data_IF_484075365890
#
_entry.id   IF_484075365890
#
_cell.length_a   1.000
_cell.length_b   1.000
_cell.length_c   1.000
_cell.angle_alpha   90.00
_cell.angle_beta   90.00
_cell.angle_gamma   90.00
#
_symmetry.space_group_name_H-M   'P 1'
#
loop_
_entity.id
_entity.type
_entity.pdbx_description
1 polymer ?
#
# COMPACT_ATOMS: atom_id res chain seq x y z
N UNK A 1 -6.64 -41.65 29.86
CA UNK A 1 -6.76 -40.09 29.04
C UNK A 1 -5.41 -39.66 28.32
N UNK A 2 -5.49 -39.57 26.79
CA UNK A 2 -4.32 -39.40 26.11
C UNK A 2 -4.57 -38.12 26.10
N UNK A 3 -2.59 -37.17 26.28
CA UNK A 3 -2.24 -35.95 26.37
C UNK A 3 -1.37 -35.91 24.89
N UNK A 4 -1.68 -34.86 24.34
CA UNK A 4 -1.23 -34.77 23.14
C UNK A 4 -0.31 -33.37 23.73
N UNK A 5 1.16 -33.22 23.71
CA UNK A 5 2.16 -32.30 23.71
C UNK A 5 2.98 -31.67 22.78
N UNK A 6 2.96 -30.56 21.62
CA UNK A 6 3.73 -30.03 20.79
C UNK A 6 4.97 -29.29 21.66
N UNK A 7 6.18 -29.88 20.81
CA UNK A 7 7.87 -29.24 21.39
C UNK A 7 7.97 -28.97 19.69
N UNK A 8 9.47 -28.74 19.99
CA UNK A 8 10.31 -28.15 19.46
C UNK A 8 11.77 -28.56 19.46
N UNK A 9 12.12 -29.19 18.00
CA UNK A 9 13.32 -29.61 17.75
C UNK A 9 14.48 -28.75 17.26
N UNK A 10 15.43 -27.87 17.30
CA UNK A 10 16.47 -27.33 16.88
C UNK A 10 17.25 -27.77 16.92
N UNK A 11 18.06 -28.62 15.41
CA UNK A 11 19.27 -28.91 15.07
C UNK A 11 19.78 -28.50 13.72
N UNK A 12 20.73 -28.38 13.73
CA UNK A 12 21.71 -28.55 12.03
C UNK A 12 21.68 -29.82 11.42
N UNK A 13 21.55 -30.01 10.17
CA UNK A 13 21.28 -30.93 9.03
C UNK A 13 22.70 -30.02 8.31
N UNK A 14 23.67 -31.31 8.36
CA UNK A 14 24.77 -30.84 7.83
C UNK A 14 25.14 -32.00 6.51
N UNK A 15 24.71 -31.70 5.18
CA UNK A 15 24.87 -32.31 4.22
C UNK A 15 26.04 -32.78 3.04
N UNK A 16 26.65 -33.62 2.82
CA UNK A 16 27.53 -33.62 2.26
C UNK A 16 27.12 -34.27 0.86
N UNK A 17 27.72 -33.04 -0.66
CA UNK A 17 27.94 -33.62 -1.50
C UNK A 17 28.94 -33.86 -2.18
N UNK A 18 29.16 -35.50 -2.70
CA UNK A 18 29.96 -36.04 -3.91
C UNK A 18 30.16 -35.28 -4.99
N UNK A 19 30.91 -34.28 -5.29
CA UNK A 19 30.77 -33.32 -6.60
C UNK A 19 31.54 -34.18 -7.82
N UNK A 20 31.48 -35.11 -9.15
CA UNK A 20 31.64 -35.20 -10.02
C UNK A 20 32.66 -34.19 -10.80
N UNK A 21 33.87 -34.75 -11.16
CA UNK A 21 34.46 -33.51 -11.86
C UNK A 21 34.98 -34.63 -13.10
N UNK A 22 34.72 -34.02 -14.19
CA UNK A 22 35.20 -34.64 -15.62
C UNK A 22 36.34 -33.67 -16.20
N UNK A 23 37.41 -34.66 -17.04
CA UNK A 23 38.82 -33.20 -17.87
C UNK A 23 38.01 -34.01 -19.54
N UNK A 24 37.40 -32.90 -20.12
CA UNK A 24 37.06 -33.13 -21.79
C UNK A 24 38.51 -32.88 -22.25
N UNK A 25 39.26 -33.72 -22.55
CA UNK A 25 40.90 -33.28 -23.86
C UNK A 25 40.31 -32.59 -25.30
N UNK A 26 39.63 -32.57 -25.70
CA UNK A 26 38.92 -32.14 -26.95
C UNK A 26 38.62 -30.71 -26.71
N UNK A 27 37.96 -29.96 -25.37
CA UNK A 27 37.38 -28.57 -25.35
C UNK A 27 38.15 -28.08 -24.37
N UNK A 28 39.29 -29.06 -23.90
CA UNK A 28 40.54 -28.35 -23.01
C UNK A 28 39.97 -27.83 -21.84
N UNK A 29 38.48 -28.51 -21.09
CA UNK A 29 37.61 -27.80 -20.23
C UNK A 29 37.49 -28.80 -19.38
N UNK A 30 37.40 -28.46 -18.02
CA UNK A 30 37.27 -29.27 -16.66
C UNK A 30 35.47 -28.99 -16.72
N UNK A 31 34.17 -30.03 -16.61
CA UNK A 31 33.21 -29.69 -16.10
C UNK A 31 32.93 -30.49 -15.03
N UNK A 32 32.31 -29.98 -14.17
CA UNK A 32 32.12 -30.40 -12.74
C UNK A 32 30.26 -30.33 -12.14
N UNK A 33 29.97 -31.41 -11.79
CA UNK A 33 28.48 -31.22 -11.36
C UNK A 33 27.94 -30.08 -10.22
N UNK A 34 26.75 -29.40 -11.10
CA UNK A 34 26.59 -28.59 -9.82
C UNK A 34 25.45 -28.59 -8.71
N UNK A 35 25.37 -27.94 -7.60
CA UNK A 35 24.86 -28.61 -6.29
C UNK A 35 23.48 -28.14 -6.43
N UNK A 36 22.50 -28.98 -6.31
CA UNK A 36 21.01 -28.54 -6.24
C UNK A 36 20.43 -27.07 -5.54
N UNK A 37 19.71 -26.47 -6.22
CA UNK A 37 19.32 -24.64 -6.33
C UNK A 37 19.35 -25.10 -4.42
N UNK A 38 19.58 -23.69 -4.10
CA UNK A 38 19.28 -23.27 -3.41
C UNK A 38 20.48 -23.73 -2.19
N UNK A 39 21.55 -24.69 -2.62
CA UNK A 39 22.51 -25.33 -2.19
C UNK A 39 24.50 -24.62 -2.45
N UNK A 40 23.18 -23.66 -2.99
CA UNK A 40 24.87 -22.62 -3.56
C UNK A 40 25.72 -22.12 -2.55
N UNK A 41 26.93 -22.37 -2.27
CA UNK A 41 27.59 -21.87 -0.86
C UNK A 41 27.82 -22.72 0.06
N UNK A 42 28.08 -22.30 1.58
CA UNK A 42 28.11 -23.25 2.51
C UNK A 42 26.58 -23.21 3.35
N UNK A 43 25.50 -22.39 3.01
CA UNK A 43 24.30 -22.30 3.49
C UNK A 43 23.34 -22.78 2.57
N UNK A 44 22.56 -23.78 2.95
CA UNK A 44 21.68 -24.57 2.28
C UNK A 44 20.31 -23.63 2.76
N UNK A 45 18.85 -24.33 1.92
CA UNK A 45 17.77 -23.00 1.84
C UNK A 45 17.23 -22.44 3.20
N UNK A 46 17.38 -23.94 4.06
CA UNK A 46 16.29 -23.80 5.53
C UNK A 46 17.19 -22.20 6.02
N UNK A 47 18.59 -22.36 6.43
CA UNK A 47 19.61 -21.44 7.02
C UNK A 47 19.08 -19.71 5.83
N UNK A 48 18.35 -19.77 5.10
CA UNK A 48 19.03 -18.67 3.60
C UNK A 48 16.99 -18.63 4.35
N UNK A 49 16.15 -19.05 4.17
CA UNK A 49 14.80 -18.63 4.49
C UNK A 49 14.64 -18.56 5.88
N UNK A 50 15.06 -18.64 6.77
CA UNK A 50 15.16 -18.58 7.95
C UNK A 50 15.90 -17.33 8.60
N UNK A 51 16.63 -17.03 7.57
CA UNK A 51 17.55 -15.57 7.69
C UNK A 51 16.06 -14.62 7.51
N UNK A 52 15.83 -14.53 6.37
CA UNK A 52 14.85 -13.82 6.07
C UNK A 52 12.79 -13.86 6.52
N UNK A 53 13.27 -14.69 7.23
CA UNK A 53 11.73 -15.18 8.01
C UNK A 53 11.79 -14.08 9.43
N UNK A 54 13.43 -14.37 10.10
CA UNK A 54 13.86 -13.22 11.71
C UNK A 54 13.68 -11.87 11.24
N UNK A 55 14.72 -11.81 10.06
CA UNK A 55 14.84 -10.07 9.55
C UNK A 55 13.23 -9.67 8.86
N UNK A 56 12.48 -10.06 7.87
CA UNK A 56 11.51 -9.33 7.40
C UNK A 56 10.29 -9.83 8.02
N UNK A 57 9.91 -11.05 8.52
CA UNK A 57 8.76 -11.84 8.81
C UNK A 57 8.72 -10.93 10.56
N UNK A 58 9.55 -11.26 11.32
CA UNK A 58 9.83 -10.98 12.92
C UNK A 58 10.31 -10.23 12.81
N UNK A 59 10.79 -9.40 12.20
CA UNK A 59 11.99 -7.87 12.49
C UNK A 59 12.68 -8.01 13.70
N UNK A 60 13.29 -8.45 13.42
CA UNK A 60 14.57 -8.82 14.55
C UNK A 60 15.66 -8.18 13.50
N UNK A 61 16.28 -7.86 14.15
CA UNK A 61 18.11 -6.88 13.85
C UNK A 61 19.11 -8.18 13.29
N UNK A 62 20.07 -7.28 12.42
CA UNK A 62 21.27 -8.76 11.95
C UNK A 62 21.64 -8.80 12.82
N UNK A 63 22.64 -8.55 13.94
CA UNK A 63 22.94 -9.07 15.24
C UNK A 63 22.49 -10.05 15.98
N UNK A 64 21.20 -9.68 16.38
CA UNK A 64 20.14 -10.93 16.54
C UNK A 64 19.84 -12.24 16.11
N UNK A 65 20.28 -11.83 14.90
CA UNK A 65 19.95 -13.23 13.32
C UNK A 65 21.04 -13.86 13.68
N UNK A 66 22.05 -13.39 13.91
CA UNK A 66 23.78 -14.03 14.23
C UNK A 66 23.50 -14.61 15.38
N UNK A 67 23.35 -14.14 16.33
CA UNK A 67 23.07 -14.55 18.23
C UNK A 67 22.66 -16.04 17.82
N UNK A 68 21.39 -16.32 17.40
CA UNK A 68 20.17 -16.95 17.35
C UNK A 68 21.14 -18.30 16.84
N UNK A 69 22.09 -17.89 15.78
CA UNK A 69 22.54 -18.99 14.68
C UNK A 69 23.52 -19.96 15.40
N UNK A 70 24.53 -18.60 16.62
CA UNK A 70 25.54 -19.06 17.09
C UNK A 70 25.04 -20.09 18.24
N UNK A 71 24.38 -19.77 18.64
CA UNK A 71 23.35 -20.36 19.68
C UNK A 71 22.56 -21.75 19.22
N UNK A 72 22.51 -22.02 18.21
CA UNK A 72 21.85 -23.81 17.52
C UNK A 72 23.46 -23.71 16.72
N UNK A 73 24.36 -23.55 17.38
CA UNK A 73 25.68 -24.20 16.53
C UNK A 73 26.13 -23.67 15.28
N UNK A 74 25.69 -22.56 14.07
CA UNK A 74 25.43 -22.38 13.19
C UNK A 74 26.47 -20.92 13.26
N UNK A 75 27.92 -21.24 12.88
CA UNK A 75 28.52 -20.02 12.70
C UNK A 75 28.32 -19.42 10.89
N UNK A 76 28.03 -17.97 11.43
CA UNK A 76 27.49 -17.34 10.04
C UNK A 76 27.90 -15.96 10.32
N UNK A 77 29.01 -15.15 9.50
CA UNK A 77 29.68 -14.03 9.44
C UNK A 77 28.09 -12.88 9.33
N UNK A 78 28.19 -11.55 9.70
CA UNK A 78 27.23 -10.65 10.05
C UNK A 78 27.42 -10.02 8.49
N UNK A 79 28.31 -9.73 7.33
CA UNK A 79 28.56 -10.00 6.04
C UNK A 79 27.42 -10.71 5.40
N UNK A 80 27.95 -12.26 5.84
CA UNK A 80 26.97 -13.03 5.35
C UNK A 80 25.28 -12.57 5.45
N UNK A 81 25.21 -12.55 6.97
CA UNK A 81 23.68 -12.03 6.66
C UNK A 81 23.27 -10.86 5.90
N UNK A 82 23.76 -10.30 6.08
CA UNK A 82 23.19 -8.90 5.40
C UNK A 82 23.35 -9.09 3.26
N UNK A 83 24.11 -9.71 3.15
CA UNK A 83 23.76 -10.12 1.96
C UNK A 83 23.19 -11.46 1.35
N UNK A 84 23.00 -12.29 2.14
CA UNK A 84 21.07 -12.80 2.34
C UNK A 84 19.99 -12.37 1.62
N UNK A 85 19.79 -11.01 3.21
CA UNK A 85 18.93 -10.19 2.95
C UNK A 85 18.63 -9.46 1.45
N UNK A 86 20.34 -9.27 0.95
CA UNK A 86 19.43 -8.21 -0.04
C UNK A 86 20.23 -8.70 -1.59
N UNK A 87 21.09 -9.60 -1.10
CA UNK A 87 21.65 -9.73 -2.85
C UNK A 87 21.30 -10.89 -3.17
N UNK A 88 20.86 -10.94 -4.74
CA UNK A 88 20.38 -12.14 -5.61
C UNK A 88 19.10 -13.02 -5.25
N UNK A 89 18.17 -11.58 -5.39
CA UNK A 89 16.51 -11.45 -4.67
C UNK A 89 15.94 -10.97 -6.26
N UNK A 90 16.31 -11.40 -7.32
CA UNK A 90 15.28 -10.89 -8.50
C UNK A 90 14.51 -11.48 -8.95
N UNK A 91 14.46 -13.17 -8.20
CA UNK A 91 13.10 -13.60 -7.93
C UNK A 91 11.97 -13.46 -7.45
N UNK A 92 12.28 -13.05 -6.33
CA UNK A 92 11.49 -12.30 -4.95
C UNK A 92 11.55 -10.68 -5.59
N UNK A 93 12.12 -9.99 -6.23
CA UNK A 93 11.91 -8.86 -6.81
C UNK A 93 10.43 -8.95 -7.73
N UNK A 94 10.56 -9.93 -9.01
CA UNK A 94 9.81 -10.69 -9.72
C UNK A 94 8.64 -10.31 -9.21
N UNK A 95 8.45 -11.68 -8.37
CA UNK A 95 7.54 -12.13 -7.70
C UNK A 95 6.22 -10.63 -6.82
N UNK A 96 6.81 -10.35 -6.08
CA UNK A 96 6.35 -8.93 -5.83
C UNK A 96 5.86 -7.96 -6.57
N UNK A 97 6.30 -8.08 -7.98
CA UNK A 97 5.57 -6.98 -8.80
C UNK A 97 4.44 -7.61 -9.36
N UNK A 98 4.69 -8.75 -9.57
CA UNK A 98 3.33 -9.86 -9.85
C UNK A 98 2.68 -9.94 -8.70
N UNK A 99 2.90 -10.00 -7.77
CA UNK A 99 1.32 -10.04 -6.50
C UNK A 99 1.10 -8.63 -6.61
N UNK A 100 2.01 -7.43 -6.66
CA UNK A 100 1.42 -6.13 -6.90
C UNK A 100 0.13 -6.27 -8.27
N UNK A 101 0.97 -6.43 -9.37
CA UNK A 101 -0.15 -5.90 -10.34
C UNK A 101 -2.16 -6.97 -10.58
N UNK A 102 -1.57 -8.38 -9.86
CA UNK A 102 -2.67 -8.91 -9.13
C UNK A 102 -3.60 -8.42 -8.44
N UNK A 103 -2.80 -8.13 -7.38
CA UNK A 103 -3.35 -7.00 -5.82
C UNK A 103 -4.38 -5.81 -6.56
N UNK A 104 -3.76 -5.09 -7.68
CA UNK A 104 -5.00 -4.16 -8.49
C UNK A 104 -5.83 -4.86 -9.15
N UNK A 105 -5.61 -5.65 -10.07
CA UNK A 105 -6.81 -6.21 -10.30
C UNK A 105 -8.15 -7.03 -9.58
N UNK A 106 -7.42 -7.43 -8.27
CA UNK A 106 -8.29 -8.53 -7.71
C UNK A 106 -9.71 -7.41 -7.18
N UNK A 107 -9.32 -6.07 -6.99
CA UNK A 107 -10.32 -5.09 -6.56
C UNK A 107 -10.81 -3.74 -6.97
N UNK A 108 -11.85 -3.40 -7.38
CA UNK A 108 -11.96 -2.13 -7.96
C UNK A 108 -11.46 -0.71 -7.21
N UNK A 109 -11.59 -1.51 -5.90
CA UNK A 109 -11.12 -0.63 -4.75
C UNK A 109 -9.56 -1.01 -3.94
N UNK A 110 -8.72 -0.18 -3.38
CA UNK A 110 -7.65 0.18 -2.51
C UNK A 110 -7.78 0.73 -1.54
N UNK A 111 -6.79 0.33 -0.41
CA UNK A 111 -6.71 1.08 0.73
C UNK A 111 -5.68 1.26 0.51
N UNK A 112 -5.06 2.48 1.32
CA UNK A 112 -3.32 3.42 1.41
C UNK A 112 -3.34 4.48 2.79
N UNK A 113 -2.25 4.36 2.33
CA UNK A 113 -1.50 5.04 3.72
C UNK A 113 0.07 5.49 3.61
N UNK A 114 0.85 6.08 4.27
CA UNK A 114 1.63 6.56 4.18
C UNK A 114 2.35 6.70 5.48
N UNK A 115 4.16 6.35 5.43
CA UNK A 115 4.48 6.86 6.50
C UNK A 115 6.46 7.32 6.35
N UNK A 116 6.66 8.18 7.74
CA UNK A 116 8.06 8.39 7.00
C UNK A 116 9.05 7.16 7.48
N UNK A 117 9.61 7.12 6.54
CA UNK A 117 10.66 6.16 6.73
C UNK A 117 12.50 7.19 6.40
N UNK A 118 14.07 6.25 7.03
CA UNK A 118 14.77 6.56 6.50
C UNK A 118 15.56 5.94 5.54
N UNK A 119 16.11 6.53 4.66
CA UNK A 119 17.21 5.77 3.64
C UNK A 119 18.47 6.32 3.66
N UNK A 120 19.71 5.89 4.30
CA UNK A 120 20.70 6.23 4.03
C UNK A 120 20.56 7.94 4.83
N UNK A 121 19.81 8.26 6.38
CA UNK A 121 19.82 8.84 6.93
C UNK A 121 19.10 10.12 6.34
N UNK A 122 18.60 9.85 4.97
CA UNK A 122 17.32 10.71 4.42
C UNK A 122 15.97 10.60 4.52
N UNK A 123 15.04 11.43 4.94
CA UNK A 123 13.64 11.39 5.00
C UNK A 123 13.07 10.79 3.54
N UNK A 124 12.70 9.58 3.58
CA UNK A 124 12.16 9.32 2.39
C UNK A 124 10.32 8.81 3.06
N UNK A 125 9.30 8.51 2.22
CA UNK A 125 7.73 7.95 2.48
C UNK A 125 7.67 6.49 1.74
N UNK A 126 7.29 6.18 2.65
CA UNK A 126 6.74 4.52 2.92
C UNK A 126 5.19 4.25 2.31
N UNK A 127 4.95 4.18 1.21
CA UNK A 127 3.31 4.05 0.37
C UNK A 127 2.96 2.78 0.73
N UNK A 128 1.86 2.34 0.91
CA UNK A 128 1.02 0.99 1.78
C UNK A 128 0.21 0.99 0.53
N UNK A 129 -0.06 0.20 -0.35
CA UNK A 129 -1.23 0.35 -0.90
C UNK A 129 -2.09 -1.46 -1.02
N UNK A 130 -3.18 -1.43 -0.57
CA UNK A 130 -3.66 -2.93 -0.05
C UNK A 130 -5.20 -3.07 -0.21
N UNK A 131 -5.56 -4.38 -0.13
CA UNK A 131 -6.67 -4.53 0.34
C UNK A 131 -6.59 -5.99 0.71
N UNK A 132 -8.15 -6.98 1.12
CA UNK A 132 -7.89 -8.35 1.79
C UNK A 132 -6.96 -9.03 1.24
N UNK A 133 -6.14 -8.79 0.08
CA UNK A 133 -5.98 -10.68 -0.34
C UNK A 133 -4.68 -10.04 -0.33
N UNK A 134 -4.13 -8.71 -0.38
CA UNK A 134 -2.50 -8.07 -0.39
C UNK A 134 -2.06 -7.25 0.33
N UNK A 135 -0.39 -6.84 0.56
CA UNK A 135 -0.26 -5.72 0.74
C UNK A 135 0.88 -5.00 0.23
N UNK A 136 1.15 -4.18 -0.46
CA UNK A 136 2.27 -4.07 -1.19
C UNK A 136 3.18 -2.33 -0.53
N UNK A 137 4.34 -2.55 -0.06
CA UNK A 137 5.27 -1.46 0.27
C UNK A 137 5.93 -0.81 -0.88
N UNK A 138 5.73 0.78 -1.13
CA UNK A 138 6.86 1.17 -2.25
C UNK A 138 7.08 2.50 -1.84
N UNK A 139 8.75 2.41 -1.23
CA UNK A 139 9.54 3.59 -0.76
C UNK A 139 9.67 4.71 -2.00
N UNK A 140 9.61 6.19 -1.81
CA UNK A 140 9.59 7.03 -2.75
C UNK A 140 9.83 7.85 -1.82
N UNK A 141 10.89 8.59 -2.66
CA UNK A 141 11.57 10.57 -2.00
C UNK A 141 10.35 11.10 -1.80
N UNK A 142 9.19 11.53 -2.35
CA UNK A 142 8.42 12.39 -2.20
C UNK A 142 6.92 11.63 -1.61
N UNK A 143 5.76 12.32 -0.73
CA UNK A 143 4.86 11.84 -0.85
C UNK A 143 3.67 12.53 -1.45
N UNK A 144 4.21 13.38 -2.69
CA UNK A 144 2.95 14.18 -3.14
C UNK A 144 2.36 13.27 -4.34
N UNK A 145 1.11 13.51 -4.86
CA UNK A 145 -0.10 13.35 -5.46
C UNK A 145 0.88 12.10 -6.77
N UNK A 146 1.88 13.04 -7.35
CA UNK A 146 2.74 11.92 -8.94
C UNK A 146 3.25 10.96 -8.10
N UNK A 147 4.04 10.75 -7.14
CA UNK A 147 4.74 9.76 -6.12
C UNK A 147 3.84 8.70 -6.58
N UNK A 148 2.12 8.72 -5.63
CA UNK A 148 1.28 7.61 -5.58
C UNK A 148 0.88 7.43 -6.70
N UNK A 149 0.16 8.32 -7.20
CA UNK A 149 -0.05 8.12 -9.23
C UNK A 149 0.68 7.29 -9.89
N UNK A 150 2.37 7.01 -9.66
CA UNK A 150 3.09 6.46 -10.06
C UNK A 150 3.36 5.01 -9.62
N UNK A 151 3.03 4.86 -8.49
CA UNK A 151 3.00 3.38 -7.65
C UNK A 151 1.28 2.67 -8.24
N UNK A 152 0.09 3.36 -8.29
CA UNK A 152 -0.69 2.93 -8.94
C UNK A 152 -0.91 2.36 -10.40
N UNK A 153 0.22 3.42 -11.03
CA UNK A 153 0.16 3.10 -12.16
C UNK A 153 1.33 1.56 -12.62
N UNK A 154 1.72 1.04 -11.54
CA UNK A 154 2.73 -0.06 -11.51
C UNK A 154 3.85 -0.08 -12.43
N UNK A 155 4.81 0.66 -11.89
CA UNK A 155 5.87 1.10 -13.13
C UNK A 155 6.12 1.21 -14.90
N UNK A 156 4.23 1.96 -15.37
CA UNK A 156 4.40 2.56 -16.42
C UNK A 156 4.52 3.61 -16.54
N UNK A 157 5.08 4.60 -17.58
CA UNK A 157 5.52 5.68 -17.89
C UNK A 157 4.20 6.62 -17.57
N UNK A 158 4.42 7.88 -16.78
CA UNK A 158 3.17 8.99 -16.59
C UNK A 158 3.27 9.63 -17.93
N UNK A 159 2.11 9.78 -18.13
CA UNK A 159 1.33 10.65 -19.05
C UNK A 159 0.69 11.63 -18.55
N UNK A 160 0.41 12.64 -19.79
CA UNK A 160 -0.18 13.77 -19.69
C UNK A 160 -1.77 14.18 -20.10
N UNK A 161 -2.47 14.74 -19.97
CA UNK A 161 -3.76 14.61 -20.68
C UNK A 161 -4.28 15.85 -20.32
N UNK A 162 -5.10 16.74 -21.21
CA UNK A 162 -6.06 18.13 -20.88
C UNK A 162 -7.40 17.93 -21.51
N UNK A 163 -7.91 16.36 -21.09
CA UNK A 163 -9.18 16.95 -21.28
C UNK A 163 -10.09 17.41 -20.48
N UNK A 164 -11.50 17.13 -20.03
CA UNK A 164 -12.55 17.76 -19.65
C UNK A 164 -12.59 17.40 -17.83
N UNK A 165 -11.69 16.22 -17.83
CA UNK A 165 -12.05 15.86 -16.32
C UNK A 165 -10.30 16.19 -15.77
N UNK A 166 -9.41 16.75 -16.51
CA UNK A 166 -8.42 18.23 -16.03
C UNK A 166 -8.96 19.01 -15.69
N UNK A 167 -9.90 19.77 -16.63
CA UNK A 167 -10.58 21.03 -16.93
C UNK A 167 -10.99 21.14 -15.91
N UNK A 168 -11.62 20.31 -15.14
CA UNK A 168 -12.86 20.16 -14.33
C UNK A 168 -12.23 20.87 -12.78
N UNK A 169 -10.68 19.81 -12.77
CA UNK A 169 -10.08 19.95 -11.27
C UNK A 169 -9.38 21.15 -11.36
N UNK A 170 -9.11 22.00 -12.60
CA UNK A 170 -8.52 23.45 -12.78
C UNK A 170 -9.25 24.25 -12.32
N UNK A 171 -10.97 24.20 -12.43
CA UNK A 171 -11.73 25.54 -12.26
C UNK A 171 -12.10 25.74 -10.99
N UNK A 172 -11.98 24.65 -9.97
CA UNK A 172 -11.43 25.64 -8.67
C UNK A 172 -10.30 26.44 -8.27
N UNK A 173 -9.76 26.56 -9.42
CA UNK A 173 -8.84 27.39 -8.93
C UNK A 173 -8.26 28.78 -9.55
N UNK A 174 -7.71 29.90 -8.90
CA UNK A 174 -7.41 31.29 -10.29
C UNK A 174 -6.75 31.29 -10.82
N UNK A 175 -6.85 31.74 -11.76
CA UNK A 175 -6.20 31.69 -13.21
C UNK A 175 -6.19 33.07 -13.79
N UNK A 176 -5.04 33.28 -14.61
CA UNK A 176 -5.40 34.82 -14.91
C UNK A 176 -6.48 34.77 -16.62
N UNK A 177 -7.04 35.68 -17.02
CA UNK A 177 -8.07 34.95 -18.17
C UNK A 177 -6.86 34.62 -19.43
N UNK A 178 -5.89 34.94 -19.55
CA UNK A 178 -5.07 34.57 -20.57
C UNK A 178 -4.54 33.19 -20.24
N UNK A 179 -4.08 32.69 -19.38
CA UNK A 179 -4.04 31.30 -18.90
C UNK A 179 -5.30 30.26 -19.07
N UNK A 180 -5.90 30.90 -18.51
CA UNK A 180 -7.31 30.06 -18.72
C UNK A 180 -7.81 29.50 -20.29
N UNK A 181 -7.67 30.69 -20.99
CA UNK A 181 -7.87 30.75 -22.68
C UNK A 181 -7.23 30.00 -23.16
N UNK A 182 -5.94 29.87 -22.83
CA UNK A 182 -4.76 29.27 -23.48
C UNK A 182 -4.78 27.33 -22.65
N UNK A 183 -5.19 27.12 -21.22
CA UNK A 183 -5.30 25.57 -21.15
C UNK A 183 -7.08 25.22 -22.08
N UNK A 184 -7.65 25.88 -22.09
CA UNK A 184 -9.04 25.63 -23.08
C UNK A 184 -8.67 25.12 -24.38
N UNK A 185 -7.85 26.34 -25.14
CA UNK A 185 -7.31 25.81 -26.35
C UNK A 185 -6.51 24.98 -26.65
N UNK A 186 -6.22 23.99 -25.01
CA UNK A 186 -5.33 23.12 -25.30
C UNK A 186 -5.91 21.90 -24.76
N UNK A 187 -6.95 21.98 -24.69
CA UNK A 187 -8.51 20.67 -24.34
C UNK A 187 -7.93 19.42 -25.22
N UNK A 188 -7.54 18.60 -24.79
CA UNK A 188 -7.20 17.61 -26.04
C UNK A 188 -7.40 16.00 -25.59
N UNK A 189 -7.94 15.24 -25.93
CA UNK A 189 -7.99 13.23 -25.73
C UNK A 189 -6.54 13.23 -26.11
N UNK A 190 -5.66 14.03 -26.43
CA UNK A 190 -4.31 13.82 -26.94
C UNK A 190 -3.41 13.15 -25.67
N UNK A 191 -2.70 11.94 -25.11
CA UNK A 191 -1.79 11.73 -24.37
C UNK A 191 -0.24 12.36 -24.86
N UNK A 192 0.28 12.96 -23.67
CA UNK A 192 1.45 13.43 -23.99
C UNK A 192 2.47 12.82 -22.78
N UNK A 193 3.75 12.79 -23.29
CA UNK A 193 4.75 12.00 -22.38
C UNK A 193 5.41 13.80 -21.59
N UNK A 194 6.00 13.11 -20.88
CA UNK A 194 6.40 14.57 -19.81
C UNK A 194 7.07 15.44 -20.03
N UNK A 195 8.23 15.59 -20.78
CA UNK A 195 9.24 16.82 -21.64
C UNK A 195 8.27 17.02 -22.31
N UNK A 196 8.05 16.86 -23.74
CA UNK A 196 6.55 17.51 -24.25
C UNK A 196 5.61 18.33 -23.84
N UNK A 197 4.90 17.56 -22.74
CA UNK A 197 3.98 18.40 -22.00
C UNK A 197 4.94 19.42 -21.15
N UNK A 198 5.85 19.39 -20.20
CA UNK A 198 6.45 20.62 -19.76
C UNK A 198 6.93 21.54 -20.61
N UNK A 199 7.46 21.02 -22.08
CA UNK A 199 7.74 22.45 -22.81
C UNK A 199 6.74 23.21 -23.46
N UNK A 200 5.87 22.52 -24.25
CA UNK A 200 4.90 22.93 -23.66
C UNK A 200 4.15 23.82 -22.99
N UNK A 201 4.18 23.73 -21.49
CA UNK A 201 3.94 24.42 -20.73
C UNK A 201 4.99 25.88 -20.47
N UNK A 202 6.30 25.17 -20.77
CA UNK A 202 7.25 26.40 -20.53
C UNK A 202 7.10 27.41 -22.00
N UNK A 203 6.63 26.98 -22.89
CA UNK A 203 6.20 28.24 -23.82
C UNK A 203 5.13 29.15 -23.74
N UNK A 204 3.94 28.55 -23.67
CA UNK A 204 2.65 29.16 -23.45
C UNK A 204 2.31 29.57 -22.20
N UNK A 205 2.81 28.65 -21.16
CA UNK A 205 2.30 29.63 -19.86
C UNK A 205 3.22 29.83 -18.81
N UNK A 206 4.40 30.53 -19.33
CA UNK A 206 5.62 30.66 -18.49
C UNK A 206 5.70 31.52 -17.03
N UNK A 207 4.49 32.11 -16.96
CA UNK A 207 4.29 32.64 -15.93
C UNK A 207 3.71 32.32 -15.15
N UNK A 208 3.17 30.71 -14.91
CA UNK A 208 2.55 29.87 -13.76
C UNK A 208 3.30 30.42 -12.68
N UNK A 209 2.27 30.56 -11.50
CA UNK A 209 3.47 30.34 -10.23
C UNK A 209 3.60 28.83 -9.72
N UNK A 210 4.63 28.56 -8.53
CA UNK A 210 4.81 26.97 -8.09
C UNK A 210 3.53 26.22 -8.18
N UNK A 211 2.93 26.41 -7.20
CA UNK A 211 1.72 26.01 -6.80
C UNK A 211 0.70 25.86 -8.04
N UNK A 212 0.55 26.71 -8.78
CA UNK A 212 -0.42 26.46 -10.33
C UNK A 212 0.53 25.32 -11.11
N UNK A 213 1.36 25.30 -11.42
CA UNK A 213 1.80 24.55 -12.37
C UNK A 213 2.27 22.87 -11.51
N UNK A 214 2.08 22.91 -10.06
CA UNK A 214 2.02 21.65 -9.83
C UNK A 214 0.71 20.98 -9.86
N UNK A 215 -0.46 22.21 -9.56
CA UNK A 215 -1.80 21.78 -9.67
C UNK A 215 -2.17 21.03 -10.84
N UNK A 216 -1.86 21.30 -11.82
CA UNK A 216 -1.64 21.44 -13.61
C UNK A 216 -1.55 20.18 -13.81
N UNK A 217 -0.10 19.66 -13.34
CA UNK A 217 0.65 18.58 -13.78
C UNK A 217 -0.28 17.40 -12.98
N UNK A 218 -0.08 17.88 -11.81
CA UNK A 218 -1.56 16.84 -11.11
C UNK A 218 -2.52 16.26 -11.86
N UNK A 219 -3.27 17.09 -11.97
CA UNK A 219 -4.37 17.07 -12.65
C UNK A 219 -4.22 16.22 -14.13
N UNK A 220 -3.62 16.86 -15.08
CA UNK A 220 -3.40 16.39 -16.31
C UNK A 220 -2.72 15.14 -16.22
N UNK A 221 -1.62 14.49 -15.42
CA UNK A 221 -1.59 13.20 -15.17
C UNK A 221 -2.63 12.40 -14.48
N UNK A 222 -3.61 12.44 -13.86
CA UNK A 222 -4.27 12.11 -13.43
C UNK A 222 -5.48 11.86 -14.24
N UNK A 223 -5.86 12.80 -15.28
CA UNK A 223 -6.78 12.32 -16.22
C UNK A 223 -6.17 11.46 -16.91
N UNK A 224 -4.62 11.40 -17.52
CA UNK A 224 -4.12 10.42 -18.49
C UNK A 224 -4.68 9.07 -17.84
N UNK A 225 -4.18 9.17 -16.62
CA UNK A 225 -4.44 7.82 -15.53
C UNK A 225 -5.59 7.12 -15.50
N UNK A 226 -7.03 7.66 -15.66
CA UNK A 226 -7.96 7.52 -15.38
C UNK A 226 -8.70 7.30 -16.79
N UNK A 227 -8.02 7.53 -17.96
CA UNK A 227 -8.93 7.48 -19.39
C UNK A 227 -7.48 6.16 -19.72
N UNK A 228 -7.02 5.43 -19.46
CA UNK A 228 -6.35 4.45 -20.05
C UNK A 228 -6.94 3.56 -19.74
N UNK A 229 -6.83 2.23 -20.79
CA UNK A 229 -7.16 1.21 -20.55
C UNK A 229 -6.75 -0.37 -20.66
N UNK A 230 -5.22 -0.14 -20.33
CA UNK A 230 -4.48 -0.64 -20.78
C UNK A 230 -4.09 -1.77 -19.61
N UNK A 231 -4.87 -1.48 -18.24
CA UNK A 231 -4.28 -1.78 -17.03
C UNK A 231 -5.41 -1.06 -15.55
N UNK A 232 -5.86 -1.47 -14.58
CA UNK A 232 -6.72 -1.53 -14.09
C UNK A 232 -6.62 -0.36 -13.28
N UNK A 233 -7.69 0.96 -13.48
CA UNK A 233 -7.73 2.21 -12.60
C UNK A 233 -8.31 1.96 -11.42
N UNK A 234 -8.02 2.01 -10.52
CA UNK A 234 -8.51 2.19 -8.94
C UNK A 234 -9.89 2.96 -9.13
N UNK A 235 -11.13 2.57 -8.84
CA UNK A 235 -12.06 3.13 -9.02
C UNK A 235 -12.57 3.68 -7.76
N UNK A 236 -12.41 3.27 -6.38
CA UNK A 236 -12.41 4.14 -4.97
C UNK A 236 -10.95 3.80 -4.56
N UNK A 237 -11.01 4.61 -3.52
CA UNK A 237 -9.36 5.40 -2.71
C UNK A 237 -9.98 5.22 -1.33
N UNK A 238 -9.93 4.76 -0.65
CA UNK A 238 -10.15 4.20 0.82
C UNK A 238 -8.65 4.81 1.35
N UNK A 239 -9.14 6.00 1.95
CA UNK A 239 -7.65 6.33 2.56
C UNK A 239 -8.29 7.47 4.02
N UNK A 240 -6.93 8.05 4.33
CA UNK A 240 -6.86 9.75 5.37
C UNK A 240 -7.50 10.70 4.24
N UNK A 241 -8.03 11.75 5.00
CA UNK A 241 -8.12 13.33 4.06
C UNK A 241 -7.07 13.92 3.75
N UNK A 242 -5.88 13.22 3.83
CA UNK A 242 -4.37 13.70 3.22
C UNK A 242 -4.47 14.30 1.66
N UNK A 243 -4.24 15.48 1.56
CA UNK A 243 -4.29 16.15 0.12
C UNK A 243 -3.95 15.51 -1.15
N UNK A 244 -2.43 14.53 -0.89
CA UNK A 244 -1.95 13.65 -1.95
C UNK A 244 -2.96 12.60 -2.71
N UNK A 245 -4.20 12.34 -1.79
CA UNK A 245 -5.13 11.43 -2.25
C UNK A 245 -6.01 11.55 -3.07
N UNK A 246 -6.39 12.94 -2.98
CA UNK A 246 -7.79 13.68 -4.03
C UNK A 246 -6.75 13.20 -5.55
N UNK A 247 -8.26 13.04 -5.99
CA UNK A 247 -8.67 12.75 -8.30
C UNK A 247 -7.68 11.05 -8.20
N UNK A 248 -7.23 10.40 -7.14
CA UNK A 248 -6.36 9.42 -7.14
C UNK A 248 -7.32 8.40 -7.88
N UNK A 249 -8.37 8.23 -7.15
CA UNK A 249 -9.67 7.22 -7.63
C UNK A 249 -10.58 7.42 -8.33
N UNK A 250 -11.48 7.16 -8.92
CA UNK A 250 -12.52 7.93 -9.69
C UNK A 250 -13.46 8.47 -8.60
N UNK A 251 -13.46 7.99 -7.36
CA UNK A 251 -14.43 8.25 -6.27
C UNK A 251 -12.83 8.10 -4.88
N UNK A 252 -13.11 9.00 -3.78
CA UNK A 252 -12.27 8.85 -2.68
C UNK A 252 -13.23 8.89 -1.32
N UNK A 253 -13.34 7.40 -0.33
CA UNK A 253 -13.80 6.93 0.66
C UNK A 253 -12.75 7.72 1.97
N UNK A 254 -13.35 8.05 2.44
CA UNK A 254 -12.27 8.79 3.79
C UNK A 254 -12.96 7.99 4.85
N UNK A 255 -11.97 7.48 5.80
CA UNK A 255 -12.26 6.62 7.04
C UNK A 255 -12.80 7.61 8.23
N UNK A 256 -13.98 6.79 8.50
CA UNK A 256 -14.69 7.33 9.87
C UNK A 256 -13.88 7.12 10.94
N UNK A 257 -12.97 6.27 11.57
CA UNK A 257 -11.66 6.42 12.33
C UNK A 257 -10.71 7.52 12.37
N UNK A 258 -10.77 7.50 11.71
CA UNK A 258 -9.61 8.67 11.13
C UNK A 258 -10.51 10.03 11.41
N UNK A 259 -11.83 9.97 11.05
CA UNK A 259 -12.42 11.52 11.30
C UNK A 259 -13.20 11.36 12.76
N UNK A 260 -13.57 10.36 13.15
CA UNK A 260 -13.80 10.62 14.67
C UNK A 260 -12.39 10.73 15.42
N UNK A 261 -11.27 10.46 15.77
CA UNK A 261 -10.14 10.87 15.95
C UNK A 261 -10.09 12.54 16.02
N UNK A 262 -10.27 13.27 14.92
CA UNK A 262 -10.53 14.58 15.15
C UNK A 262 -11.29 15.32 15.89
N UNK A 263 -12.65 14.38 16.82
CA UNK A 263 -13.40 14.92 17.73
C UNK A 263 -12.43 14.71 18.93
N UNK A 264 -12.14 13.33 19.58
CA UNK A 264 -11.10 13.13 20.47
C UNK A 264 -10.24 14.04 20.65
N UNK A 265 -9.42 14.93 19.63
CA UNK A 265 -8.59 15.82 19.60
C UNK A 265 -9.08 17.30 20.28
N UNK A 266 -10.24 17.05 20.55
CA UNK A 266 -10.49 18.78 20.90
C UNK A 266 -10.61 18.40 22.57
N UNK A 267 -9.91 19.66 23.06
CA UNK A 267 -9.76 19.61 24.68
C UNK A 267 -10.70 20.52 25.84
N UNK A 268 -12.00 20.06 25.88
CA UNK A 268 -12.85 21.07 26.45
C UNK A 268 -12.46 21.53 27.72
N UNK A 269 -12.31 22.74 28.38
CA UNK A 269 -11.77 23.42 29.54
C UNK A 269 -13.11 23.36 30.19
N UNK A 270 -14.14 23.50 29.77
CA UNK A 270 -15.86 23.52 30.63
C UNK A 270 -16.07 21.99 30.96
N UNK A 271 -16.92 21.84 32.41
CA UNK A 271 -17.31 20.76 32.16
C UNK A 271 -18.16 20.37 31.13
N UNK A 272 -19.27 21.49 30.68
CA UNK A 272 -20.48 21.34 30.47
C UNK A 272 -19.86 21.00 28.62
N UNK A 273 -18.71 21.48 28.26
CA UNK A 273 -18.34 21.57 26.80
C UNK A 273 -17.88 19.98 26.90
N UNK A 274 -17.34 19.55 27.66
CA UNK A 274 -16.91 18.06 28.01
C UNK A 274 -17.84 16.96 27.63
N UNK A 275 -18.97 17.36 28.34
CA UNK A 275 -20.26 16.29 28.46
C UNK A 275 -21.12 16.77 26.96
N UNK A 276 -20.95 18.05 26.61
CA UNK A 276 -21.44 18.02 24.98
C UNK A 276 -20.47 17.20 24.19
N UNK A 277 -19.69 17.20 23.90
CA UNK A 277 -18.28 16.37 23.06
C UNK A 277 -18.71 15.17 23.24
N UNK A 278 -18.75 14.26 24.90
CA UNK A 278 -19.27 13.11 25.32
C UNK A 278 -20.34 12.43 24.37
N UNK A 279 -21.74 12.94 24.41
CA UNK A 279 -22.83 12.83 24.39
C UNK A 279 -22.80 13.09 22.48
N UNK A 280 -21.91 13.76 22.15
CA UNK A 280 -21.74 13.83 20.52
C UNK A 280 -20.98 12.68 20.00
N UNK A 281 -19.92 12.35 20.69
CA UNK A 281 -18.88 11.24 20.27
C UNK A 281 -19.65 9.94 20.54
N UNK A 282 -20.45 9.60 21.28
CA UNK A 282 -21.62 8.40 21.06
C UNK A 282 -22.56 8.38 20.64
N UNK A 283 -23.32 9.77 19.89
CA UNK A 283 -24.08 9.72 18.65
C UNK A 283 -23.56 9.35 17.57
N UNK A 284 -22.28 10.10 17.51
CA UNK A 284 -21.46 9.66 16.18
C UNK A 284 -20.71 8.37 16.01
N UNK A 285 -20.82 7.76 17.21
CA UNK A 285 -20.12 6.43 17.17
C UNK A 285 -21.51 5.32 17.24
N UNK A 286 -22.76 5.51 17.61
CA UNK A 286 -23.94 4.72 17.02
C UNK A 286 -24.09 4.85 15.51
N UNK A 287 -23.97 5.57 14.89
CA UNK A 287 -24.12 6.27 13.56
C UNK A 287 -23.46 4.96 12.94
N UNK A 288 -22.00 4.85 13.30
CA UNK A 288 -20.88 4.35 12.73
C UNK A 288 -20.83 3.06 12.52
N UNK A 289 -21.99 2.37 13.65
CA UNK A 289 -22.35 1.16 13.87
C UNK A 289 -23.14 0.83 12.98
N UNK A 290 -24.58 1.49 12.78
CA UNK A 290 -25.53 1.50 11.79
C UNK A 290 -24.87 1.64 10.27
N UNK A 291 -24.12 2.40 10.01
CA UNK A 291 -23.16 1.83 8.83
C UNK A 291 -22.75 0.55 9.18
N UNK A 292 -22.44 0.38 9.93
CA UNK A 292 -21.43 -1.28 9.43
C UNK A 292 -22.75 -2.59 9.13
N UNK A 293 -23.59 -2.33 10.09
CA UNK A 293 -25.13 -2.78 9.85
C UNK A 293 -25.62 -2.82 8.51
N UNK A 294 -25.79 -1.68 8.00
CA UNK A 294 -26.19 -1.49 6.61
C UNK A 294 -25.10 -2.02 5.49
N UNK A 295 -23.83 -2.49 5.92
CA UNK A 295 -23.20 -3.09 4.86
C UNK A 295 -22.85 -4.70 4.74
N UNK A 296 -23.94 -5.08 5.59
CA UNK A 296 -23.78 -6.31 5.96
C UNK A 296 -25.53 -6.96 4.91
N UNK A 297 -26.62 -5.87 4.92
CA UNK A 297 -27.64 -5.77 4.66
C UNK A 297 -28.20 -4.61 4.08
N UNK A 298 -27.62 -4.07 2.86
CA UNK A 298 -27.76 -3.21 2.26
C UNK A 298 -29.54 -2.59 1.90
N UNK A 299 -29.87 -2.15 1.96
CA UNK A 299 -31.41 -1.60 1.74
C UNK A 299 -31.48 -0.13 1.27
N UNK A 300 -32.51 -0.13 -0.32
CA UNK A 300 -33.02 1.49 -0.45
C UNK A 300 -33.60 2.34 0.74
N UNK A 301 -34.40 1.88 1.45
CA UNK A 301 -35.07 2.03 2.86
C UNK A 301 -33.82 2.82 4.14
N UNK A 302 -32.96 1.93 4.15
CA UNK A 302 -31.58 2.27 4.85
C UNK A 302 -31.04 3.04 4.63
N UNK A 303 -30.43 2.85 3.22
CA UNK A 303 -30.00 4.08 2.71
C UNK A 303 -30.23 5.08 2.91
N UNK A 304 -31.69 5.44 2.48
CA UNK A 304 -31.75 6.99 2.48
C UNK A 304 -31.91 7.37 4.01
N UNK A 305 -32.51 6.17 4.85
CA UNK A 305 -32.76 6.89 6.60
C UNK A 305 -31.26 7.36 6.83
N UNK A 306 -30.20 6.82 6.69
CA UNK A 306 -28.65 6.38 7.63
C UNK A 306 -28.14 7.96 6.68
N UNK A 307 -28.35 8.31 5.29
CA UNK A 307 -28.71 9.74 4.99
C UNK A 307 -28.95 10.89 5.73
N UNK A 308 -30.17 10.51 5.44
CA UNK A 308 -31.25 11.97 6.62
C UNK A 308 -30.57 11.92 7.98
N UNK A 309 -29.94 10.53 8.54
CA UNK A 309 -29.75 10.96 9.84
C UNK A 309 -28.40 11.58 9.89
N UNK A 310 -27.28 10.97 9.25
CA UNK A 310 -25.81 12.12 8.42
C UNK A 310 -26.26 13.27 8.72
N UNK A 311 -27.57 14.16 7.81
CA UNK A 311 -27.28 15.30 7.69
C UNK A 311 -28.64 15.95 9.11
N UNK A 312 -28.94 15.05 9.84
CA UNK A 312 -29.31 15.39 11.37
C UNK A 312 -28.48 15.68 12.32
N UNK A 313 -27.25 14.48 12.05
CA UNK A 313 -26.57 14.13 13.33
C UNK A 313 -25.46 15.75 13.30
N UNK A 314 -25.11 15.78 12.05
CA UNK A 314 -23.81 16.72 11.18
C UNK A 314 -24.73 17.92 11.20
N UNK A 315 -25.33 18.68 10.73
CA UNK A 315 -26.75 19.83 11.49
C UNK A 315 -27.05 20.50 12.96
N UNK A 316 -26.32 19.58 13.77
CA UNK A 316 -26.44 19.79 15.14
C UNK A 316 -25.61 20.99 15.69
N UNK A 317 -26.25 22.05 16.92
CA UNK A 317 -25.63 22.94 17.53
C UNK A 317 -24.98 22.95 18.46
N UNK A 318 -24.19 22.59 19.15
CA UNK A 318 -24.09 22.46 20.44
C UNK A 318 -23.88 23.51 21.86
N UNK A 319 -23.48 24.77 21.08
CA UNK A 319 -22.84 26.40 21.63
C UNK A 319 -21.81 25.65 22.23
N UNK A 320 -20.85 24.75 21.55
CA UNK A 320 -19.34 24.90 22.05
C UNK A 320 -18.99 24.66 20.51
N UNK A 321 -18.25 26.04 20.40
CA UNK A 321 -17.79 26.19 19.03
C UNK A 321 -16.75 25.34 18.57
N UNK A 322 -15.81 25.13 19.04
CA UNK A 322 -14.91 23.81 18.85
C UNK A 322 -15.63 22.72 17.96
N UNK A 323 -16.69 22.49 18.67
CA UNK A 323 -17.26 21.06 18.16
C UNK A 323 -18.21 21.13 17.33
N UNK A 324 -18.69 22.52 17.42
CA UNK A 324 -19.74 23.15 15.83
C UNK A 324 -18.31 23.00 14.42
N UNK A 325 -17.22 23.74 15.08
CA UNK A 325 -16.63 23.86 13.95
C UNK A 325 -15.91 22.64 13.27
N UNK A 326 -15.98 21.35 14.15
CA UNK A 326 -15.56 19.98 13.44
C UNK A 326 -16.87 19.66 12.70
N UNK A 327 -18.11 19.55 13.40
CA UNK A 327 -19.10 19.14 13.11
C UNK A 327 -19.71 19.68 11.79
N UNK A 328 -19.05 21.27 11.28
CA UNK A 328 -19.38 21.38 10.21
C UNK A 328 -18.39 21.20 9.02
N UNK A 329 -16.98 20.72 9.48
CA UNK A 329 -15.98 20.42 8.83
C UNK A 329 -16.06 18.68 8.73
N UNK A 330 -16.86 17.79 9.36
CA UNK A 330 -17.66 16.45 8.69
C UNK A 330 -18.46 16.41 7.88
N UNK A 331 -19.54 17.61 7.86
CA UNK A 331 -20.84 17.63 6.85
C UNK A 331 -20.28 17.97 5.60
N UNK A 332 -19.36 19.10 5.52
CA UNK A 332 -18.40 19.16 4.01
C UNK A 332 -17.74 17.81 3.57
N UNK A 333 -18.03 16.47 4.07
CA UNK A 333 -17.17 15.31 3.51
C UNK A 333 -18.06 14.67 3.08
N UNK A 334 -19.43 15.18 3.63
CA UNK A 334 -20.73 13.77 3.21
C UNK A 334 -20.64 12.95 2.35
N UNK A 335 -20.14 13.42 1.13
CA UNK A 335 -20.16 12.29 -0.13
C UNK A 335 -19.21 11.45 -0.16
N UNK A 336 -18.03 11.65 0.36
CA UNK A 336 -16.73 10.66 0.92
C UNK A 336 -16.64 10.09 2.09
N UNK A 337 -17.67 10.25 2.69
CA UNK A 337 -18.04 9.48 4.21
C UNK A 337 -18.94 8.30 3.91
N UNK A 338 -20.10 9.05 2.98
CA UNK A 338 -20.98 8.48 3.28
C UNK A 338 -21.16 7.36 1.19
N UNK A 339 -19.91 7.19 0.71
CA UNK A 339 -19.69 6.44 -0.53
C UNK A 339 -19.99 4.96 -0.31
N UNK A 340 -19.82 4.45 0.78
CA UNK A 340 -20.26 3.01 1.33
C UNK A 340 -22.08 3.28 1.07
N UNK A 341 -22.62 3.86 1.36
CA UNK A 341 -24.40 3.71 0.94
C UNK A 341 -24.14 3.34 -0.06
N UNK A 342 -23.73 3.72 -1.49
CA UNK A 342 -23.38 3.50 -2.98
C UNK A 342 -22.85 2.27 -3.05
N UNK A 343 -21.39 1.87 -2.44
CA UNK A 343 -20.75 0.66 -2.31
C UNK A 343 -20.16 -0.20 -1.13
N UNK A 344 -21.46 -0.95 -0.68
CA UNK A 344 -21.52 -1.66 0.71
C UNK A 344 -19.91 -2.09 0.86
N UNK A 345 -19.52 -2.42 0.11
CA UNK A 345 -18.17 -3.65 0.03
C UNK A 345 -17.11 -2.35 0.82
N UNK A 346 -17.14 -1.21 0.54
CA UNK A 346 -16.19 -0.51 0.61
C UNK A 346 -16.21 -0.54 2.32
N UNK A 347 -15.04 -0.64 2.89
CA UNK A 347 -14.79 -0.79 4.36
C UNK A 347 -14.46 1.00 5.14
N UNK A 348 -15.74 0.82 6.13
CA UNK A 348 -15.69 2.22 6.56
C UNK A 348 -14.47 2.36 7.43
N UNK A 349 -13.23 1.86 7.51
CA UNK A 349 -11.86 2.40 7.90
C UNK A 349 -10.76 1.87 6.90
N UNK A 350 -9.65 2.25 7.38
CA UNK A 350 -8.20 2.13 6.72
C UNK A 350 -7.50 1.57 7.27
N UNK A 351 -8.13 0.54 7.94
CA UNK A 351 -7.49 -0.07 9.10
C UNK A 351 -6.04 -1.24 8.30
N UNK A 352 -6.57 -1.95 7.52
CA UNK A 352 -5.69 -2.42 6.65
C UNK A 352 -4.18 -2.02 6.46
N UNK A 353 -4.10 -0.54 5.84
CA UNK A 353 -3.25 -0.13 5.56
C UNK A 353 -2.52 0.51 7.00
N UNK A 354 -3.11 0.95 8.05
CA UNK A 354 -2.55 1.16 9.40
C UNK A 354 -2.01 0.20 9.77
N UNK A 355 -2.43 -0.64 9.47
CA UNK A 355 -1.09 -2.04 9.74
C UNK A 355 -0.11 -2.46 9.28
N UNK A 356 -0.27 -2.11 8.12
CA UNK A 356 0.93 -1.73 6.94
C UNK A 356 1.82 -1.09 7.34
N UNK A 357 1.62 0.12 7.76
CA UNK A 357 2.25 1.34 8.17
C UNK A 357 2.89 0.80 9.50
N UNK A 358 1.97 0.45 10.18
CA UNK A 358 2.91 -0.07 11.61
C UNK A 358 4.12 -1.45 11.95
N UNK A 359 3.98 -1.93 10.78
CA UNK A 359 4.93 -2.98 10.36
C UNK A 359 6.39 -2.24 9.90
N UNK A 360 6.14 -1.43 9.25
CA UNK A 360 6.91 -0.82 8.65
C UNK A 360 7.80 0.11 9.70
N UNK A 361 6.78 0.67 10.89
CA UNK A 361 7.34 1.56 11.70
C UNK A 361 8.22 0.81 12.55
N UNK A 362 8.04 -0.12 13.09
CA UNK A 362 8.40 -1.43 14.04
C UNK A 362 9.95 -1.94 13.20
N UNK A 363 9.51 -2.04 11.97
CA UNK A 363 10.80 -2.76 11.26
C UNK A 363 11.87 -1.23 11.38
N UNK A 364 11.76 -0.30 11.24
CA UNK A 364 12.42 0.98 11.46
C UNK A 364 13.01 1.34 12.31
N UNK A 365 12.18 0.71 13.80
CA UNK A 365 12.44 1.27 14.97
C UNK A 365 13.37 0.55 15.25
N UNK A 366 13.94 -0.87 14.65
CA UNK A 366 14.92 -2.13 15.43
C UNK A 366 16.09 -1.87 14.49
N UNK A 367 15.66 -1.21 13.07
CA UNK A 367 16.75 -1.85 12.25
C UNK A 367 17.49 -0.50 11.11
N UNK A 368 16.86 0.57 12.07
CA UNK A 368 17.22 1.89 11.44
C UNK A 368 16.70 2.54 9.97
N UNK A 369 16.77 1.54 9.40
CA UNK A 369 16.52 1.35 7.86
C UNK A 369 17.33 1.91 7.08
N UNK A 370 16.91 0.85 5.75
CA UNK A 370 18.04 0.59 4.40
C UNK A 370 18.95 1.85 4.42
N UNK A 371 20.15 1.17 3.66
CA UNK A 371 21.36 2.53 3.44
C UNK A 371 21.04 2.59 2.03
N UNK A 372 20.89 1.62 1.25
CA UNK A 372 21.21 1.41 -0.14
C UNK A 372 20.29 1.35 -1.22
N UNK A 373 19.82 1.42 -1.97
CA UNK A 373 18.80 1.32 -3.09
C UNK A 373 18.06 -0.14 -3.48
N UNK A 374 19.23 -1.24 -3.36
CA UNK A 374 19.06 -2.58 -3.36
C UNK A 374 18.45 -2.60 -1.69
N UNK A 375 18.86 -2.35 -0.74
CA UNK A 375 18.24 -2.65 0.60
C UNK A 375 16.66 -1.70 0.58
N UNK A 376 16.44 -0.80 -0.16
CA UNK A 376 15.20 0.06 0.02
C UNK A 376 13.95 -0.74 -0.73
N UNK A 377 14.96 -1.58 -2.42
CA UNK A 377 14.06 -2.55 -3.04
C UNK A 377 13.92 -3.89 -2.17
N UNK A 378 15.19 -4.55 -1.12
CA UNK A 378 14.66 -5.82 -0.76
C UNK A 378 13.75 -5.66 0.88
N UNK A 379 13.74 -4.30 1.44
CA UNK A 379 12.92 -4.01 2.15
C UNK A 379 10.98 -3.92 1.82
N UNK A 380 10.74 -3.22 0.50
CA UNK A 380 9.84 -3.37 0.07
C UNK A 380 9.34 -4.33 -0.78
N UNK A 381 10.27 -5.25 -1.04
CA UNK A 381 9.78 -6.49 -1.52
C UNK A 381 9.50 -7.67 -0.74
N UNK A 382 10.38 -8.05 0.66
CA UNK A 382 9.89 -8.93 1.42
C UNK A 382 8.51 -8.41 2.50
N UNK A 383 8.53 -7.12 2.51
CA UNK A 383 7.85 -6.80 3.92
C UNK A 383 6.29 -7.07 2.71
N UNK A 384 6.19 -6.59 1.27
CA UNK A 384 4.99 -7.05 0.43
C UNK A 384 4.58 -8.69 0.44
N UNK A 385 5.68 -9.69 0.53
CA UNK A 385 5.73 -10.74 0.38
C UNK A 385 5.25 -11.45 1.69
N UNK A 386 5.50 -10.95 2.78
CA UNK A 386 5.76 -11.29 4.48
C UNK A 386 3.89 -11.30 4.23
N UNK A 387 3.39 -9.64 4.30
CA UNK A 387 2.41 -9.33 4.75
C UNK A 387 1.21 -10.13 3.26
N UNK A 388 1.33 -9.92 2.77
CA UNK A 388 0.69 -10.87 1.77
C UNK A 388 0.37 -12.28 2.03
N UNK A 389 1.31 -12.99 2.32
CA UNK A 389 1.70 -14.39 2.64
C UNK A 389 0.32 -14.98 3.93
N UNK A 390 0.34 -13.74 4.63
CA UNK A 390 -0.47 -14.16 6.07
C UNK A 390 -1.81 -13.36 5.55
N UNK A 391 -2.58 -12.72 4.69
CA UNK A 391 -3.74 -13.11 4.13
C UNK A 391 -4.27 -13.82 3.41
N UNK A 392 -3.00 -14.87 2.85
CA UNK A 392 -3.11 -15.64 2.15
C UNK A 392 -3.63 -17.01 2.82
N UNK A 393 -3.30 -17.45 3.72
CA UNK A 393 -2.94 -18.25 5.24
C UNK A 393 -1.83 -19.14 4.50
N UNK A 394 -0.96 -18.63 4.21
CA UNK A 394 0.41 -19.68 3.62
C UNK A 394 1.63 -19.14 4.65
N UNK A 395 2.39 -19.85 4.91
CA UNK A 395 3.23 -19.91 6.06
C UNK A 395 4.49 -19.06 5.15
N UNK A 396 5.16 -17.79 5.78
CA UNK A 396 6.25 -17.22 5.24
C UNK A 396 7.53 -17.91 5.03
N UNK A 397 7.69 -19.03 6.46
CA UNK A 397 8.70 -19.82 6.36
C UNK A 397 8.59 -20.80 4.78
N UNK A 398 8.05 -21.41 4.59
CA UNK A 398 7.46 -22.69 3.78
C UNK A 398 7.85 -21.89 2.74
N UNK A 399 6.81 -20.70 2.28
CA UNK A 399 7.22 -19.96 1.19
C UNK A 399 8.30 -20.10 0.40
N UNK A 400 9.11 -19.39 1.13
CA UNK A 400 10.92 -18.60 1.19
C UNK A 400 11.26 -20.33 0.86
N UNK A 401 11.49 -21.13 1.68
CA UNK A 401 11.98 -22.20 1.47
C UNK A 401 11.88 -22.91 0.24
N UNK A 402 10.50 -23.39 -0.23
CA UNK A 402 9.93 -23.55 -1.43
C UNK A 402 10.41 -22.33 -2.70
N UNK A 403 10.74 -21.49 -2.38
CA UNK A 403 10.95 -20.39 -3.82
C UNK A 403 12.86 -21.01 -3.78
N UNK A 404 13.12 -20.63 -2.78
CA UNK A 404 14.95 -20.61 -2.63
C UNK A 404 15.23 -22.16 -3.19
N UNK A 405 14.70 -23.53 -2.42
CA UNK A 405 14.80 -24.50 -2.97
C UNK A 405 14.88 -25.13 -4.31
N UNK A 406 13.61 -24.42 -5.23
CA UNK A 406 12.92 -24.58 -6.45
C UNK A 406 12.12 -25.33 -6.48
N UNK A 407 11.70 -25.98 -5.02
CA UNK A 407 10.30 -26.47 -5.13
C UNK A 407 9.31 -26.60 -6.03
N UNK A 408 8.98 -25.11 -5.65
CA UNK A 408 7.69 -24.42 -6.45
C UNK A 408 6.34 -25.46 -6.25
N UNK A 409 6.07 -26.19 -5.26
CA UNK A 409 5.17 -26.52 -4.67
C UNK A 409 4.12 -25.45 -4.27
N UNK A 410 4.29 -24.54 -3.97
CA UNK A 410 2.99 -23.38 -3.54
C UNK A 410 3.14 -22.41 -4.79
N UNK A 411 1.96 -22.31 -5.27
CA UNK A 411 1.46 -21.56 -6.21
C UNK A 411 2.15 -20.51 -6.87
N UNK A 412 2.70 -19.52 -7.26
CA UNK A 412 2.65 -17.93 -7.31
C UNK A 412 1.92 -17.48 -6.55
N UNK A 413 2.81 -16.34 -5.71
CA UNK A 413 1.29 -15.70 -5.12
C UNK A 413 0.42 -14.77 -5.73
N UNK A 414 1.12 -14.34 -7.19
CA UNK A 414 -0.51 -13.32 -7.81
C UNK A 414 -1.60 -14.69 -8.08
N UNK A 415 -1.18 -15.55 -8.40
CA UNK A 415 -1.92 -16.83 -8.65
C UNK A 415 -3.34 -16.70 -7.37
N UNK A 416 -2.32 -17.00 -6.28
CA UNK A 416 -3.42 -16.99 -4.69
C UNK A 416 -4.02 -15.81 -4.57
N UNK A 417 -3.21 -14.56 -4.63
CA UNK A 417 -4.42 -13.48 -4.59
C UNK A 417 -5.45 -13.57 -5.68
N UNK A 418 -5.20 -13.70 -6.84
CA UNK A 418 -6.22 -13.98 -7.94
C UNK A 418 -7.56 -15.21 -7.52
N UNK A 419 -7.12 -15.68 -7.13
CA UNK A 419 -7.98 -16.95 -6.07
C UNK A 419 -8.54 -16.59 -5.43
N UNK A 420 -8.57 -16.01 -4.20
CA UNK A 420 -8.68 -15.76 -2.95
C UNK A 420 -9.13 -14.25 -3.50
N UNK A 421 -9.51 -13.32 -4.45
CA UNK A 421 -10.01 -12.69 -4.38
C UNK A 421 -11.59 -12.84 -5.24
N UNK A 422 -11.65 -13.97 -5.84
CA UNK A 422 -12.60 -14.51 -6.41
C UNK A 422 -13.56 -14.99 -5.18
N UNK A 423 -13.24 -15.78 -4.18
CA UNK A 423 -13.56 -16.48 -3.01
C UNK A 423 -14.13 -15.12 -2.26
N UNK A 424 -13.26 -14.21 -2.34
CA UNK A 424 -14.09 -12.91 -1.32
C UNK A 424 -14.92 -12.17 -2.02
N UNK A 425 -15.46 -12.63 -3.48
CA UNK A 425 -16.15 -11.55 -4.12
C UNK A 425 -15.59 -10.11 -4.02
N UNK A 426 -14.54 -9.90 -3.87
CA UNK A 426 -14.01 -8.42 -3.90
C UNK A 426 -14.09 -7.14 -5.21
N UNK A 427 -15.25 -7.59 -6.07
CA UNK A 427 -16.05 -6.96 -7.13
C UNK A 427 -17.14 -5.86 -6.18
N UNK A 428 -17.45 -4.78 -7.41
CA UNK A 428 -19.00 -4.65 -6.38
C UNK A 428 -20.15 -5.58 -7.01
N UNK A 429 -20.77 -5.68 -5.83
CA UNK A 429 -22.05 -6.53 -5.89
C UNK A 429 -23.21 -5.87 -6.07
N UNK A 430 -23.10 -4.57 -5.72
CA UNK A 430 -24.56 -3.78 -5.56
C UNK A 430 -24.16 -2.23 -6.47
N UNK A 431 -24.64 -1.99 -7.53
CA UNK A 431 -25.05 -0.82 -8.13
C UNK A 431 -26.30 -0.47 -7.88
N UNK A 432 -26.67 0.12 -6.71
CA UNK A 432 -27.74 1.10 -7.12
C UNK A 432 -28.02 2.04 -8.41
N UNK A 433 -28.75 1.63 -8.89
CA UNK A 433 -28.97 2.43 -10.10
C UNK A 433 -30.14 3.32 -9.93
#
# INVERSE_FOLDING_TARGET
QDVVVQDILLRTDNILFHKQKYYSASTRKTYMAELPRGYEGQFGPGIKAMTLVFYYGIGTSEPKIKEFFENVGIHISAGKISNLLIKRQEGFHAEKDAVYAAGLQSSPWQQTDDTLTRVDGQNQHCHIVCNPVYTSYHTRARKDRLSVLDILRNGRKRLFRLNEEAMGYLGGIKWSKKAWDSLQSWQSEQDWEEAPFLERLGEGLSRLSKQQRKILNDAAAVAAYHAQRDYPVVQALVCDDAPQFNWLGEEKMLCWVHEGRHYKKLTPVVGLHRELLDDFLKDFWEYYHQLLDYRQQPTMEEHLRLENEFDRLFSSHTRYDALDQRIAKTKAKKDNLLLVLQYPELPLHNNASELGVRQRVRKRDVSFGPRTEEGVRAWDTFATLAETVKKLDVSFFHYLNDRISGTNQILPLADLVSLRAIELNLGWSFSIS
#
